data_IF_909903672846
#
_entry.id   IF_909903672846
#
_cell.length_a   1.000
_cell.length_b   1.000
_cell.length_c   1.000
_cell.angle_alpha   90.00
_cell.angle_beta   90.00
_cell.angle_gamma   90.00
#
_symmetry.space_group_name_H-M   'P 1'
#
loop_
_entity.id
_entity.type
_entity.pdbx_description
1 polymer ?
#
# COMPACT_ATOMS: atom_id res chain seq x y z
N UNK A 1 -25.80 12.53 9.01
CA UNK A 1 -24.52 13.46 7.99
C UNK A 1 -23.54 13.17 7.49
N UNK A 2 -24.09 12.31 6.04
CA UNK A 2 -23.02 11.54 5.40
C UNK A 2 -21.72 12.20 4.51
N UNK A 3 -20.97 11.96 5.54
CA UNK A 3 -19.31 12.62 4.33
C UNK A 3 -19.09 11.57 3.57
N UNK A 4 -19.59 12.54 2.14
CA UNK A 4 -18.63 11.58 0.97
C UNK A 4 -17.52 12.36 0.82
N UNK A 5 -16.43 11.56 0.63
CA UNK A 5 -15.09 12.09 0.68
C UNK A 5 -15.41 12.59 -0.67
N UNK A 6 -14.75 13.80 -0.60
CA UNK A 6 -14.32 13.93 -2.86
C UNK A 6 -13.65 13.12 -3.30
N UNK A 7 -14.17 12.60 -4.72
CA UNK A 7 -13.14 11.56 -5.66
C UNK A 7 -11.54 12.06 -5.16
N UNK A 8 -10.66 10.82 -4.99
CA UNK A 8 -9.51 10.66 -4.85
C UNK A 8 -8.31 11.38 -5.92
N UNK A 9 -7.21 11.29 -6.62
CA UNK A 9 -6.69 12.04 -7.37
C UNK A 9 -6.28 10.87 -8.17
N UNK A 10 -6.57 11.63 -9.89
CA UNK A 10 -6.58 10.65 -10.79
C UNK A 10 -5.37 9.30 -10.74
N UNK A 11 -5.52 8.13 -11.40
CA UNK A 11 -4.37 7.66 -10.94
C UNK A 11 -3.94 7.40 -12.40
N UNK A 12 -2.72 7.63 -12.70
CA UNK A 12 -1.33 7.17 -13.66
C UNK A 12 -0.65 5.70 -13.50
N UNK A 13 -0.09 4.98 -14.43
CA UNK A 13 0.70 4.32 -14.51
C UNK A 13 2.45 4.27 -14.41
N UNK A 14 2.70 4.08 -13.26
CA UNK A 14 4.49 4.26 -13.24
C UNK A 14 5.02 3.38 -13.96
N UNK A 15 6.19 4.20 -14.50
CA UNK A 15 6.56 3.21 -15.70
C UNK A 15 7.79 2.45 -14.77
N UNK A 16 8.02 2.89 -13.22
CA UNK A 16 8.79 2.23 -12.43
C UNK A 16 7.93 1.22 -11.42
N UNK A 17 7.25 1.46 -11.42
CA UNK A 17 5.84 0.24 -11.05
C UNK A 17 5.97 -0.76 -11.74
N UNK A 18 5.69 -0.66 -13.16
CA UNK A 18 5.16 -1.60 -14.44
C UNK A 18 6.59 -2.15 -14.40
N UNK A 19 7.78 -1.61 -14.50
CA UNK A 19 9.03 -2.34 -14.84
C UNK A 19 8.73 -3.67 -13.32
N UNK A 20 8.94 -3.18 -12.34
CA UNK A 20 8.27 -3.99 -11.07
C UNK A 20 7.39 -5.35 -11.31
N UNK A 21 6.93 -4.58 -11.45
CA UNK A 21 5.10 -5.52 -11.83
C UNK A 21 5.84 -6.90 -13.09
N UNK A 22 6.24 -6.13 -13.98
CA UNK A 22 6.59 -6.99 -14.95
C UNK A 22 7.60 -8.61 -14.61
N UNK A 23 8.47 -7.47 -14.11
CA UNK A 23 9.99 -8.50 -13.19
C UNK A 23 9.26 -9.74 -12.30
N UNK A 24 8.46 -9.27 -11.35
CA UNK A 24 7.45 -10.00 -10.82
C UNK A 24 6.85 -11.17 -11.29
N UNK A 25 6.41 -10.89 -12.20
CA UNK A 25 5.41 -11.91 -12.90
C UNK A 25 6.43 -12.60 -13.37
N UNK A 26 7.34 -12.09 -14.24
CA UNK A 26 8.77 -13.71 -14.82
C UNK A 26 8.81 -13.99 -13.73
N UNK A 27 9.54 -13.42 -12.68
CA UNK A 27 10.00 -14.66 -11.52
C UNK A 27 9.15 -15.43 -10.82
N UNK A 28 7.36 -15.25 -10.79
CA UNK A 28 6.31 -15.86 -10.32
C UNK A 28 6.54 -17.51 -11.53
N UNK A 29 6.12 -16.54 -12.88
CA UNK A 29 6.44 -17.87 -14.16
C UNK A 29 7.27 -18.83 -13.59
N UNK A 30 8.64 -18.54 -14.08
CA UNK A 30 9.70 -18.97 -14.08
C UNK A 30 9.79 -19.95 -12.62
N UNK A 31 9.28 -19.85 -10.83
CA UNK A 31 9.31 -20.13 -10.09
C UNK A 31 8.50 -21.32 -9.78
N UNK A 32 6.84 -20.81 -10.58
CA UNK A 32 6.01 -22.04 -10.77
C UNK A 32 4.95 -21.53 -12.16
N UNK A 33 5.27 -22.62 -13.04
CA UNK A 33 4.86 -22.49 -14.43
C UNK A 33 4.09 -22.99 -14.33
N UNK A 34 3.17 -23.22 -13.68
CA UNK A 34 1.85 -24.29 -14.00
C UNK A 34 0.64 -23.05 -13.21
N UNK A 35 1.17 -22.07 -12.39
CA UNK A 35 0.34 -21.02 -12.03
C UNK A 35 0.02 -19.94 -13.01
N UNK A 36 -1.41 -19.76 -13.37
CA UNK A 36 -2.06 -18.91 -14.16
C UNK A 36 -2.26 -17.64 -13.42
N UNK A 37 -1.46 -16.39 -13.59
CA UNK A 37 -1.58 -15.27 -13.41
C UNK A 37 -2.69 -14.38 -13.57
N UNK A 38 -3.79 -14.49 -13.72
CA UNK A 38 -4.57 -13.06 -14.00
C UNK A 38 -4.81 -11.84 -14.03
N UNK A 39 -3.68 -11.02 -14.04
CA UNK A 39 -3.41 -9.74 -13.21
C UNK A 39 -3.61 -8.62 -14.63
N UNK A 40 -4.36 -7.50 -14.06
CA UNK A 40 -3.54 -6.55 -15.36
C UNK A 40 -2.47 -5.41 -14.69
N UNK A 41 -1.28 -5.90 -15.79
CA UNK A 41 0.03 -5.28 -15.05
C UNK A 41 -0.31 -3.88 -15.07
N UNK A 42 -0.81 -3.17 -15.64
CA UNK A 42 -0.51 -1.63 -15.39
C UNK A 42 -2.11 -1.19 -14.39
N UNK A 43 -2.94 -1.90 -14.18
CA UNK A 43 -3.76 -1.55 -13.10
C UNK A 43 -2.69 -1.90 -11.84
N UNK A 44 -1.99 -3.03 -11.83
CA UNK A 44 -1.07 -3.30 -10.64
C UNK A 44 -0.43 -1.97 -10.80
N UNK A 45 0.52 -1.43 -11.32
CA UNK A 45 1.44 -0.20 -11.45
C UNK A 45 0.84 1.10 -11.62
N UNK A 46 -0.63 1.46 -11.35
CA UNK A 46 -1.22 2.43 -10.78
C UNK A 46 -0.62 2.96 -9.72
N UNK A 47 -0.84 4.63 -9.89
CA UNK A 47 -0.45 5.00 -8.47
C UNK A 47 -1.34 6.69 -8.56
N UNK A 48 -1.80 6.98 -7.62
CA UNK A 48 -2.12 8.27 -7.93
C UNK A 48 -1.21 9.60 -8.55
N UNK A 49 -1.39 10.51 -9.06
CA UNK A 49 -0.64 11.25 -10.27
C UNK A 49 -0.40 12.22 -9.35
N UNK A 50 1.02 12.72 -9.41
CA UNK A 50 2.01 13.12 -8.88
C UNK A 50 2.67 12.60 -7.64
N UNK A 51 2.06 11.10 -7.12
CA UNK A 51 2.83 10.45 -6.04
C UNK A 51 4.23 10.20 -6.54
N UNK A 52 5.15 10.00 -5.29
CA UNK A 52 6.15 8.53 -5.88
C UNK A 52 6.00 7.70 -5.60
N UNK A 53 6.60 6.75 -6.40
CA UNK A 53 6.12 4.71 -6.16
C UNK A 53 6.90 4.84 -5.05
N UNK A 54 6.94 3.91 -4.34
CA UNK A 54 7.15 2.61 -3.45
C UNK A 54 7.55 1.71 -3.61
N UNK A 55 8.53 0.85 -4.05
CA UNK A 55 8.69 -0.37 -4.72
C UNK A 55 7.82 -1.51 -4.06
N UNK A 56 7.12 -2.15 -3.82
CA UNK A 56 6.98 -3.41 -3.28
C UNK A 56 7.87 -4.56 -3.68
N UNK A 57 8.64 -4.86 -2.83
CA UNK A 57 9.55 -6.12 -3.17
C UNK A 57 8.48 -7.48 -2.58
N UNK A 58 8.10 -7.61 -1.84
CA UNK A 58 7.21 -8.89 -1.77
C UNK A 58 5.71 -9.34 -2.26
N UNK A 59 5.39 -7.63 -3.18
CA UNK A 59 4.39 -7.97 -4.12
C UNK A 59 4.24 -7.40 -5.30
N UNK A 60 3.20 -7.03 -5.92
CA UNK A 60 2.93 -6.58 -7.39
C UNK A 60 2.39 -5.07 -7.13
N UNK A 61 1.52 -5.17 -6.62
CA UNK A 61 1.31 -3.52 -6.78
C UNK A 61 2.50 -3.35 -5.38
N UNK A 62 2.75 -1.24 -6.36
CA UNK A 62 3.46 -0.38 -5.80
C UNK A 62 3.28 0.42 -4.84
N UNK A 63 3.69 0.88 -3.26
CA UNK A 63 3.11 1.84 -2.48
C UNK A 63 3.27 3.19 -2.94
N UNK A 64 2.78 4.16 -2.75
CA UNK A 64 3.30 5.39 -3.16
C UNK A 64 3.31 6.97 -1.77
N UNK A 65 3.87 7.57 -2.09
CA UNK A 65 4.04 8.82 -1.08
C UNK A 65 3.64 9.84 -2.57
N UNK A 66 2.26 10.76 -1.44
CA UNK A 66 1.96 11.88 -2.25
C UNK A 66 1.86 12.85 -0.91
N UNK A 67 2.62 13.88 -1.21
CA UNK A 67 2.82 15.14 -0.21
C UNK A 67 3.55 14.07 1.26
N UNK A 68 2.63 14.44 2.42
CA UNK A 68 2.74 13.64 3.50
C UNK A 68 2.08 12.37 3.62
N UNK A 69 1.31 12.12 2.83
CA UNK A 69 0.64 10.51 2.77
C UNK A 69 1.42 9.64 2.10
N UNK A 70 1.45 8.33 3.12
CA UNK A 70 2.03 7.33 2.59
C UNK A 70 1.51 6.21 2.08
N UNK A 71 0.81 5.43 1.35
CA UNK A 71 -0.25 4.51 1.32
C UNK A 71 1.14 3.37 0.84
N UNK A 72 1.06 1.91 1.90
CA UNK A 72 1.22 0.61 2.28
C UNK A 72 0.85 -0.16 1.38
N UNK A 73 1.11 -1.57 1.25
CA UNK A 73 0.07 -2.57 1.11
C UNK A 73 -0.42 -3.21 1.93
N UNK A 74 -1.66 -3.55 2.36
CA UNK A 74 -2.73 -3.97 3.23
C UNK A 74 -2.29 -5.30 3.55
N UNK A 75 -1.22 -6.22 3.09
CA UNK A 75 -0.72 -7.50 3.64
C UNK A 75 0.29 -7.20 4.72
N UNK A 76 0.02 -7.39 5.59
CA UNK A 76 1.02 -7.22 7.22
C UNK A 76 2.46 -7.09 6.42
N UNK A 77 3.01 -8.24 6.26
CA UNK A 77 4.66 -8.71 5.96
C UNK A 77 4.94 -7.74 4.64
N UNK A 78 3.98 -7.38 3.66
CA UNK A 78 4.27 -6.71 2.54
C UNK A 78 4.48 -5.07 3.27
N UNK A 79 3.63 -4.42 3.78
CA UNK A 79 3.70 -3.08 4.89
C UNK A 79 4.42 -2.75 5.59
N UNK A 80 5.36 -4.17 6.51
CA UNK A 80 6.38 -3.94 7.51
C UNK A 80 7.39 -3.65 6.44
N UNK A 81 7.75 -4.64 5.66
CA UNK A 81 9.06 -4.46 4.82
C UNK A 81 9.33 -3.48 4.04
N UNK A 82 7.92 -2.86 3.35
CA UNK A 82 7.99 -1.07 2.81
C UNK A 82 8.24 -0.96 3.70
N UNK A 83 7.88 -0.04 4.92
CA UNK A 83 7.76 0.77 6.05
C UNK A 83 9.18 0.79 6.42
N UNK A 84 9.71 -0.29 6.48
CA UNK A 84 11.04 -0.69 6.77
C UNK A 84 12.31 0.48 5.77
N UNK A 85 11.69 0.45 4.77
CA UNK A 85 12.64 0.93 3.31
C UNK A 85 12.57 2.66 3.55
N UNK A 86 11.56 3.08 4.35
CA UNK A 86 11.36 4.31 4.48
C UNK A 86 11.27 5.04 6.13
N UNK A 87 11.28 4.37 6.99
CA UNK A 87 11.04 4.51 8.21
C UNK A 87 12.31 6.11 8.75
N UNK A 88 13.69 6.18 8.02
CA UNK A 88 14.38 7.03 8.42
C UNK A 88 13.43 8.47 7.59
N UNK A 89 12.61 8.32 6.50
CA UNK A 89 11.66 9.60 6.34
C UNK A 89 10.96 9.92 7.41
N UNK A 90 10.85 9.42 8.04
CA UNK A 90 10.05 9.90 9.51
C UNK A 90 10.66 10.35 10.38
N UNK A 91 12.07 11.16 10.50
CA UNK A 91 12.81 11.58 11.28
C UNK A 91 12.08 12.96 11.77
N UNK A 92 11.85 13.07 13.20
CA UNK A 92 11.18 13.96 13.67
C UNK A 92 10.33 14.05 15.65
N UNK A 93 10.02 15.00 15.90
CA UNK A 93 9.10 14.51 17.31
C UNK A 93 7.89 13.86 17.13
N UNK A 94 7.60 12.56 17.71
CA UNK A 94 6.40 11.86 17.24
C UNK A 94 5.34 12.53 18.91
N UNK A 95 4.28 12.83 18.75
CA UNK A 95 3.07 12.73 19.66
C UNK A 95 1.76 11.62 18.94
N UNK A 96 2.34 10.65 19.68
CA UNK A 96 1.24 9.44 19.93
C UNK A 96 0.58 9.71 20.59
N UNK A 97 -0.89 9.58 20.73
CA UNK A 97 -1.88 10.13 21.44
C UNK A 97 -2.71 8.34 21.26
N UNK A 98 -3.00 7.93 22.24
CA UNK A 98 -3.34 6.13 22.06
C UNK A 98 -4.73 6.74 23.05
N UNK A 99 -5.49 7.15 22.37
CA UNK A 99 -7.25 7.01 23.37
C UNK A 99 -7.43 5.48 22.89
N UNK A 100 -7.59 5.15 24.80
CA UNK A 100 -8.19 4.28 24.87
C UNK A 100 -9.29 4.12 25.29
N UNK A 101 -10.52 3.43 24.77
CA UNK A 101 -11.96 3.80 25.64
C UNK A 101 -12.38 2.75 26.48
N UNK A 102 -12.29 3.48 27.72
CA UNK A 102 -12.81 1.99 28.94
C UNK A 102 -14.05 1.99 28.98
N UNK A 103 -14.61 1.91 28.01
CA UNK A 103 -16.17 1.29 27.60
C UNK A 103 -15.71 -0.06 27.73
N UNK A 104 -16.22 -0.74 29.03
CA UNK A 104 -15.93 -2.28 28.51
C UNK A 104 -17.55 -2.72 28.03
N UNK A 105 -17.11 -3.49 26.53
CA UNK A 105 -18.18 -4.20 26.03
C UNK A 105 -19.01 -5.12 27.30
N UNK A 106 -19.87 -4.14 27.51
CA UNK A 106 -20.64 -4.48 28.55
C UNK A 106 -21.88 -5.56 28.04
N UNK A 107 -22.21 -6.26 27.58
CA UNK A 107 -23.19 -7.29 27.32
C UNK A 107 -24.61 -6.86 28.13
N UNK A 108 -25.38 -6.36 27.64
CA UNK A 108 -26.63 -5.70 27.98
C UNK A 108 -27.40 -6.96 28.62
N UNK A 109 -27.39 -7.08 30.08
CA UNK A 109 -28.20 -7.81 30.84
C UNK A 109 -29.29 -6.60 30.86
N UNK A 110 -30.44 -7.50 30.37
CA UNK A 110 -32.27 -7.11 30.89
C UNK A 110 -32.83 -8.24 29.97
#
# INVERSE_FOLDING_TARGET
MRFVAPPGPELVVSDLGLSAVQRRLTEIHERIPDLEVDVDERAEASIPAGSRPLLNEEGLAPGCVLENIYVLPGIPDEMRAMFDSIADEFAGESVSETLYTVEPESYGSS
#
